data_IF_894092142481
#
_entry.id   IF_894092142481
#
_cell.length_a   1.000
_cell.length_b   1.000
_cell.length_c   1.000
_cell.angle_alpha   90.00
_cell.angle_beta   90.00
_cell.angle_gamma   90.00
#
_symmetry.space_group_name_H-M   'P 1'
#
loop_
_entity.id
_entity.type
_entity.pdbx_description
1 polymer ?
#
# COMPACT_ATOMS: atom_id res chain seq x y z
N UNK A 1 10.52 2.00 -6.38
CA UNK A 1 9.61 3.38 -5.49
C UNK A 1 9.12 2.49 -3.76
N UNK A 2 9.01 3.09 -2.81
CA UNK A 2 9.20 2.59 -1.76
C UNK A 2 7.58 2.91 -1.22
N UNK A 3 6.88 1.84 -0.40
CA UNK A 3 5.78 1.82 -0.09
C UNK A 3 5.35 3.14 0.57
N UNK A 4 4.19 3.58 -0.42
CA UNK A 4 3.54 4.68 0.10
C UNK A 4 3.91 6.36 -0.45
N UNK A 5 5.08 5.90 -0.92
CA UNK A 5 5.35 7.08 -2.08
C UNK A 5 4.24 7.02 -3.36
N UNK A 6 3.32 8.46 -3.59
CA UNK A 6 2.45 8.75 -4.64
C UNK A 6 3.35 9.06 -5.54
N UNK A 7 2.82 8.50 -6.76
CA UNK A 7 3.58 8.36 -8.18
C UNK A 7 2.53 8.04 -8.90
N UNK A 8 2.52 9.14 -10.34
CA UNK A 8 1.55 8.84 -11.04
C UNK A 8 2.16 9.06 -12.83
N UNK A 9 2.08 7.45 -13.13
CA UNK A 9 2.39 6.90 -14.89
C UNK A 9 1.55 7.52 -15.81
N UNK A 10 1.82 8.35 -16.37
CA UNK A 10 1.29 9.04 -17.92
C UNK A 10 2.39 8.30 -19.35
N UNK A 11 1.36 7.59 -20.06
CA UNK A 11 1.60 7.12 -21.34
C UNK A 11 0.89 7.96 -22.35
N UNK A 12 1.83 7.83 -23.74
CA UNK A 12 1.62 8.92 -24.70
C UNK A 12 0.43 7.93 -25.61
N UNK A 13 -0.37 8.31 -26.45
CA UNK A 13 -1.39 7.81 -26.73
C UNK A 13 -0.51 7.00 -28.30
N UNK A 14 0.66 7.84 -28.64
CA UNK A 14 1.15 7.27 -29.62
C UNK A 14 2.01 6.03 -29.23
N UNK A 15 2.70 6.01 -28.17
CA UNK A 15 3.56 5.20 -28.02
C UNK A 15 3.41 4.56 -26.34
N UNK A 16 2.61 3.78 -26.05
CA UNK A 16 1.98 3.45 -24.59
C UNK A 16 2.95 2.62 -24.36
N UNK A 17 3.24 2.96 -22.85
CA UNK A 17 4.05 2.26 -21.87
C UNK A 17 3.81 0.81 -21.75
N UNK A 18 4.47 -0.05 -21.85
CA UNK A 18 4.50 -0.94 -21.08
C UNK A 18 5.42 -1.63 -20.11
N UNK A 19 5.08 -1.87 -19.05
CA UNK A 19 5.47 -1.79 -17.58
C UNK A 19 5.10 -3.21 -16.96
N UNK A 20 6.15 -3.81 -16.35
CA UNK A 20 6.02 -4.90 -15.20
C UNK A 20 6.00 -4.57 -13.95
N UNK A 21 4.88 -4.51 -13.46
CA UNK A 21 4.78 -3.90 -11.77
C UNK A 21 4.69 -5.22 -10.75
N UNK A 22 6.38 -5.29 -9.73
CA UNK A 22 6.48 -6.33 -8.89
C UNK A 22 6.69 -5.05 -7.64
N UNK A 23 5.65 -6.07 -6.61
CA UNK A 23 5.01 -5.43 -5.23
C UNK A 23 6.14 -6.25 -4.88
N UNK A 24 7.22 -6.02 -3.81
CA UNK A 24 7.85 -6.44 -2.87
C UNK A 24 8.02 -6.20 -1.44
N UNK A 25 7.64 -6.95 -0.43
CA UNK A 25 7.10 -6.68 0.83
C UNK A 25 8.67 -6.53 1.22
N UNK A 26 8.69 -5.92 2.63
CA UNK A 26 10.02 -6.06 3.67
C UNK A 26 10.99 -5.87 2.88
N UNK A 27 11.10 -4.98 1.75
CA UNK A 27 12.31 -4.40 0.88
C UNK A 27 12.51 -2.95 1.18
N UNK A 28 13.58 -2.27 1.79
CA UNK A 28 14.05 -1.02 1.67
C UNK A 28 14.98 -0.55 0.88
N UNK A 29 14.53 0.21 -0.51
CA UNK A 29 15.65 0.79 -1.35
C UNK A 29 16.53 2.05 -0.42
N UNK A 30 18.08 1.74 -0.13
CA UNK A 30 18.69 3.02 0.44
C UNK A 30 17.44 4.58 -0.99
N UNK A 31 16.78 4.60 -1.20
CA UNK A 31 16.58 6.05 -2.02
C UNK A 31 17.19 6.92 -1.54
N UNK A 32 17.12 8.26 -2.37
CA UNK A 32 17.52 9.63 -1.66
C UNK A 32 15.94 10.11 -0.95
N UNK A 33 16.12 11.68 -1.08
CA UNK A 33 14.58 11.69 0.07
C UNK A 33 13.78 11.49 -0.93
N UNK A 34 13.60 11.37 -2.09
CA UNK A 34 12.39 11.12 -2.93
C UNK A 34 11.66 10.06 -3.05
N UNK A 35 12.22 8.51 -1.86
CA UNK A 35 11.37 7.62 -1.95
C UNK A 35 11.93 6.66 -3.11
N UNK A 36 12.67 7.27 -4.39
CA UNK A 36 12.36 6.33 -5.22
C UNK A 36 14.14 6.79 -6.13
N UNK A 37 13.61 5.38 -6.74
CA UNK A 37 15.46 5.91 -7.86
C UNK A 37 14.88 4.85 -9.22
N UNK A 38 15.98 5.33 -10.39
CA UNK A 38 15.68 5.10 -11.63
C UNK A 38 16.86 4.30 -11.50
N UNK A 39 16.69 3.21 -12.36
CA UNK A 39 17.90 2.61 -13.01
C UNK A 39 17.77 1.99 -14.44
N UNK A 40 18.84 2.57 -14.75
CA UNK A 40 19.02 2.23 -16.70
C UNK A 40 19.97 1.29 -16.56
N UNK A 41 19.34 -0.47 -17.12
CA UNK A 41 20.28 -1.38 -16.92
C UNK A 41 20.77 -1.46 -18.63
N UNK A 42 22.19 -1.15 -18.70
CA UNK A 42 22.53 -1.66 -19.84
C UNK A 42 23.40 -2.61 -20.14
N UNK A 43 23.28 -4.03 -18.79
CA UNK A 43 23.56 -4.93 -19.04
C UNK A 43 22.82 -6.02 -18.09
N UNK A 44 22.10 -6.82 -18.78
CA UNK A 44 21.77 -7.99 -18.24
C UNK A 44 20.03 -7.49 -18.01
N UNK A 45 19.65 -6.93 -18.84
CA UNK A 45 18.40 -6.61 -19.00
C UNK A 45 17.09 -7.85 -19.86
N UNK A 46 17.93 -8.23 -20.62
CA UNK A 46 17.00 -9.68 -21.07
C UNK A 46 16.77 -10.73 -20.10
N UNK A 47 18.42 -11.19 -19.18
CA UNK A 47 18.28 -11.95 -18.28
C UNK A 47 17.37 -11.43 -17.05
N UNK A 48 16.64 -10.28 -16.69
CA UNK A 48 16.15 -9.69 -15.86
C UNK A 48 14.43 -10.27 -16.11
N UNK A 49 14.56 -9.42 -17.22
CA UNK A 49 13.06 -9.70 -17.95
C UNK A 49 12.67 -11.35 -18.16
N UNK A 50 13.66 -11.68 -18.70
CA UNK A 50 13.14 -13.58 -18.77
C UNK A 50 12.71 -14.06 -17.27
N UNK A 51 13.42 -13.72 -16.14
CA UNK A 51 12.97 -13.84 -14.74
C UNK A 51 11.57 -13.51 -14.47
N UNK A 52 11.33 -12.55 -14.91
CA UNK A 52 10.00 -11.20 -14.57
C UNK A 52 8.72 -12.12 -15.34
N UNK A 53 9.10 -12.84 -16.73
CA UNK A 53 8.21 -12.75 -17.59
C UNK A 53 8.19 -14.79 -17.02
N UNK A 54 8.95 -15.17 -15.98
CA UNK A 54 8.57 -16.36 -15.58
C UNK A 54 7.91 -16.49 -14.60
N UNK A 55 8.13 -15.26 -13.79
CA UNK A 55 7.16 -15.03 -12.76
C UNK A 55 5.68 -14.60 -13.06
N UNK A 56 5.10 -13.92 -13.93
CA UNK A 56 4.27 -13.29 -14.50
C UNK A 56 3.31 -14.94 -15.04
N UNK A 57 4.12 -15.70 -15.61
CA UNK A 57 3.71 -16.88 -15.98
C UNK A 57 3.59 -18.31 -15.01
N UNK A 58 4.29 -17.98 -14.49
CA UNK A 58 3.89 -19.03 -12.73
C UNK A 58 2.85 -18.65 -11.80
N UNK A 59 2.93 -17.16 -11.89
CA UNK A 59 1.78 -16.80 -10.97
C UNK A 59 0.11 -16.81 -11.89
N UNK A 60 0.71 -16.40 -13.42
CA UNK A 60 -1.04 -16.91 -14.08
C UNK A 60 -1.42 -18.64 -14.10
N UNK A 61 -0.45 -19.55 -14.42
CA UNK A 61 -0.93 -20.31 -14.44
C UNK A 61 -0.71 -21.45 -13.45
N UNK A 62 -0.72 -21.16 -11.74
CA UNK A 62 -0.61 -21.07 -10.84
C UNK A 62 -0.85 -22.79 -10.20
N UNK A 63 0.42 -23.68 -11.19
CA UNK A 63 0.24 -24.92 -10.40
C UNK A 63 0.46 -25.16 -9.12
N UNK A 64 0.48 -26.15 -8.87
CA UNK A 64 1.05 -26.53 -7.69
C UNK A 64 2.97 -26.30 -7.18
N UNK A 65 2.89 -25.36 -6.06
CA UNK A 65 4.13 -24.56 -5.72
C UNK A 65 4.87 -23.48 -6.62
N UNK A 66 3.92 -22.76 -7.29
CA UNK A 66 4.11 -21.77 -7.83
C UNK A 66 4.76 -20.15 -7.10
N UNK A 67 4.26 -20.37 -5.73
CA UNK A 67 4.36 -19.31 -4.77
C UNK A 67 6.11 -19.78 -4.71
N UNK A 68 6.52 -20.40 -3.79
CA UNK A 68 8.02 -21.25 -4.10
C UNK A 68 8.54 -20.83 -5.62
N UNK A 69 8.36 -21.06 -6.50
CA UNK A 69 9.18 -20.61 -7.80
C UNK A 69 9.30 -19.25 -8.02
N UNK A 70 8.04 -18.23 -7.53
CA UNK A 70 8.05 -16.98 -7.51
C UNK A 70 8.65 -16.20 -6.81
N UNK A 71 9.30 -16.86 -5.39
CA UNK A 71 9.95 -16.18 -4.42
C UNK A 71 11.53 -16.55 -4.55
N UNK A 72 12.06 -17.83 -5.38
CA UNK A 72 12.74 -17.85 -5.89
C UNK A 72 13.39 -17.31 -7.02
N UNK A 73 12.82 -16.99 -8.02
CA UNK A 73 12.89 -16.14 -9.00
C UNK A 73 12.96 -14.44 -8.68
N UNK A 74 12.28 -14.15 -7.69
CA UNK A 74 12.39 -12.93 -6.86
C UNK A 74 13.95 -12.72 -6.76
N UNK A 75 13.79 -13.86 -5.64
CA UNK A 75 15.77 -13.60 -4.68
C UNK A 75 16.98 -13.75 -6.21
N UNK A 76 16.48 -14.50 -7.44
CA UNK A 76 17.54 -14.27 -8.32
C UNK A 76 17.60 -12.55 -8.92
N UNK A 77 16.19 -11.97 -8.98
CA UNK A 77 16.15 -10.72 -9.76
C UNK A 77 16.33 -9.67 -8.42
N UNK A 78 16.65 -9.93 -6.92
CA UNK A 78 16.98 -9.35 -6.19
C UNK A 78 18.65 -8.79 -5.71
N UNK A 79 19.52 -10.30 -6.38
CA UNK A 79 20.72 -10.51 -6.52
C UNK A 79 20.94 -9.79 -7.80
N UNK A 80 20.50 -9.91 -8.88
CA UNK A 80 21.06 -9.57 -9.78
C UNK A 80 20.91 -7.38 -9.81
N UNK A 81 20.29 -7.16 -9.47
CA UNK A 81 19.43 -5.59 -9.13
C UNK A 81 20.71 -5.43 -8.37
N UNK A 82 21.05 -6.28 -6.95
CA UNK A 82 22.50 -5.79 -6.04
C UNK A 82 23.34 -5.95 -6.76
N UNK A 83 23.84 -6.57 -7.69
CA UNK A 83 25.22 -6.29 -8.00
C UNK A 83 25.73 -5.21 -8.98
N UNK A 84 24.24 -4.13 -9.16
CA UNK A 84 24.58 -3.10 -10.33
C UNK A 84 24.31 -2.31 -9.38
N UNK A 85 23.63 -2.14 -8.01
CA UNK A 85 23.40 -0.93 -6.96
C UNK A 85 23.94 -1.18 -6.13
N UNK A 86 24.64 -0.52 -5.22
CA UNK A 86 24.77 -0.47 -3.63
C UNK A 86 23.36 -0.48 -2.93
N UNK A 87 22.36 -1.52 -3.15
CA UNK A 87 21.27 -1.71 -2.49
C UNK A 87 22.14 -2.50 -1.27
N UNK A 88 21.36 -1.58 0.26
CA UNK A 88 21.22 -2.16 1.12
C UNK A 88 19.67 -2.75 1.42
N UNK A 89 19.82 -4.33 1.41
CA UNK A 89 19.09 -4.67 1.83
C UNK A 89 18.97 -5.07 3.61
N UNK A 90 18.16 -4.61 4.42
CA UNK A 90 17.66 -5.46 5.65
C UNK A 90 17.72 -6.57 5.73
N UNK A 91 18.65 -7.29 6.01
CA UNK A 91 18.62 -9.02 6.20
C UNK A 91 18.07 -9.39 7.33
N UNK A 92 17.51 -7.98 7.89
CA UNK A 92 16.93 -7.74 9.80
C UNK A 92 15.14 -9.12 8.81
N UNK A 93 15.45 -10.45 9.26
CA UNK A 93 14.25 -11.24 8.92
C UNK A 93 13.12 -10.60 9.92
N UNK A 94 12.27 -10.19 9.78
CA UNK A 94 11.02 -9.26 10.32
C UNK A 94 10.74 -9.82 11.42
N UNK A 95 10.71 -9.19 12.65
CA UNK A 95 10.50 -9.66 13.88
C UNK A 95 9.05 -10.07 13.73
N UNK A 96 9.19 -10.98 14.74
CA UNK A 96 7.10 -11.67 14.50
C UNK A 96 6.15 -10.79 14.99
N UNK A 97 6.57 -9.77 16.07
CA UNK A 97 5.98 -8.51 15.85
C UNK A 97 5.62 -7.76 14.65
N UNK A 98 6.51 -7.52 13.66
CA UNK A 98 6.70 -6.50 12.40
C UNK A 98 5.95 -7.32 11.59
N UNK A 99 5.88 -8.60 11.25
CA UNK A 99 4.80 -9.36 10.67
C UNK A 99 3.53 -9.52 10.69
N UNK A 100 3.26 -9.34 12.29
CA UNK A 100 1.93 -9.23 12.62
C UNK A 100 1.17 -7.70 12.54
N UNK A 101 1.78 -6.73 12.96
CA UNK A 101 1.94 -5.37 12.68
C UNK A 101 1.53 -5.39 11.13
N UNK A 102 2.47 -6.11 9.68
CA UNK A 102 2.29 -6.50 8.36
C UNK A 102 0.58 -6.93 8.06
N UNK A 103 0.31 -8.01 8.56
CA UNK A 103 -0.86 -8.51 8.51
C UNK A 103 -1.86 -7.31 8.99
N UNK A 104 -2.11 -6.83 9.88
CA UNK A 104 -3.12 -5.96 10.76
C UNK A 104 -3.10 -4.72 9.26
N UNK A 105 -1.93 -4.21 8.71
CA UNK A 105 -1.85 -3.44 7.70
C UNK A 105 -2.50 -4.09 6.39
N UNK A 106 -1.98 -5.17 5.85
CA UNK A 106 -2.64 -5.54 4.89
C UNK A 106 -4.34 -6.04 4.80
N UNK A 107 -4.74 -6.21 6.22
CA UNK A 107 -6.23 -6.39 6.16
C UNK A 107 -6.72 -5.41 6.25
N UNK A 108 -6.50 -4.08 7.12
CA UNK A 108 -7.31 -2.82 6.88
C UNK A 108 -7.47 -2.21 5.43
N UNK A 109 -6.09 -2.49 4.82
CA UNK A 109 -6.10 -2.11 3.40
C UNK A 109 -6.95 -2.80 2.74
N UNK A 110 -7.25 -4.35 2.87
CA UNK A 110 -8.58 -4.74 1.84
C UNK A 110 -10.01 -4.64 2.20
N UNK A 111 -10.08 -4.26 3.66
CA UNK A 111 -11.48 -4.41 4.40
C UNK A 111 -12.05 -3.21 5.10
N UNK A 112 -11.50 -1.77 4.78
CA UNK A 112 -11.21 -0.53 5.26
C UNK A 112 -12.78 -0.21 5.05
N UNK A 113 -13.90 -0.71 4.39
CA UNK A 113 -15.08 -0.53 4.02
C UNK A 113 -15.40 -1.24 5.35
N UNK A 114 -15.02 -2.31 6.03
CA UNK A 114 -16.52 -3.06 6.62
C UNK A 114 -16.06 -2.45 8.42
N UNK A 115 -16.59 -2.69 9.26
CA UNK A 115 -16.73 -2.36 10.69
C UNK A 115 -15.74 -2.81 11.76
N UNK A 116 -14.02 -2.21 11.55
CA UNK A 116 -13.07 -2.94 11.76
C UNK A 116 -12.76 -2.32 13.07
N UNK A 117 -13.43 -3.28 14.47
CA UNK A 117 -12.72 -2.46 15.63
C UNK A 117 -11.12 -3.35 15.99
N UNK A 118 -10.55 -2.67 16.91
CA UNK A 118 -9.93 -2.86 17.34
C UNK A 118 -9.15 -3.80 18.07
N UNK A 119 -10.62 -4.78 18.95
CA UNK A 119 -10.48 -5.74 18.68
C UNK A 119 -10.43 -6.72 17.90
N UNK A 120 -10.85 -7.18 16.77
CA UNK A 120 -11.00 -7.99 15.76
C UNK A 120 -9.24 -7.89 14.97
N UNK A 121 -9.04 -7.04 15.40
CA UNK A 121 -7.60 -6.58 14.79
C UNK A 121 -6.12 -7.07 15.73
N UNK A 122 -6.28 -7.24 16.87
CA UNK A 122 -6.14 -7.89 18.01
C UNK A 122 -5.88 -9.38 18.26
N UNK A 123 -7.31 -9.56 17.84
CA UNK A 123 -7.62 -11.09 17.64
C UNK A 123 -6.89 -11.57 16.94
N UNK A 124 -6.78 -10.92 15.58
CA UNK A 124 -6.62 -11.37 14.46
C UNK A 124 -4.81 -11.60 14.43
N UNK A 125 -4.35 -10.75 15.26
CA UNK A 125 -2.31 -10.52 15.29
C UNK A 125 -2.21 -11.51 16.52
N UNK A 126 -3.31 -12.20 17.08
CA UNK A 126 -3.07 -13.02 18.55
C UNK A 126 -2.55 -12.07 19.34
N UNK A 127 -2.65 -10.72 19.58
CA UNK A 127 -1.69 -9.92 20.15
C UNK A 127 -2.67 -9.44 21.32
N UNK A 128 -2.86 -8.43 22.39
CA UNK A 128 -3.48 -7.64 23.35
C UNK A 128 -3.87 -6.53 22.65
N UNK A 129 -4.70 -5.61 23.01
CA UNK A 129 -4.60 -4.19 22.24
C UNK A 129 -3.86 -3.39 22.16
N UNK A 130 -3.31 -3.28 23.99
CA UNK A 130 -2.47 -2.67 24.25
C UNK A 130 -0.94 -2.55 23.53
N UNK A 131 -0.71 -3.63 23.26
CA UNK A 131 0.55 -4.20 22.18
C UNK A 131 0.49 -3.96 21.11
N UNK A 132 -1.03 -4.18 20.38
CA UNK A 132 -0.85 -4.18 19.27
C UNK A 132 -0.66 -2.55 18.75
N UNK A 133 -1.66 -1.32 19.50
CA UNK A 133 -1.58 -0.35 19.35
C UNK A 133 -0.14 0.45 19.69
N UNK A 134 0.90 -0.12 20.30
CA UNK A 134 2.20 0.25 20.65
C UNK A 134 3.05 -0.40 19.55
N UNK A 135 2.98 -1.35 19.21
CA UNK A 135 4.23 -2.15 18.32
C UNK A 135 3.69 -1.43 16.80
N UNK A 136 2.18 -1.39 16.51
CA UNK A 136 1.87 -0.76 15.51
C UNK A 136 1.78 0.99 14.88
N UNK A 137 1.99 1.49 15.99
CA UNK A 137 2.47 3.06 16.14
C UNK A 137 4.29 2.78 15.68
N UNK A 138 4.89 1.73 16.84
CA UNK A 138 6.46 1.65 16.73
C UNK A 138 7.01 1.63 15.14
N UNK A 139 6.39 1.08 14.44
CA UNK A 139 5.86 0.05 13.07
C UNK A 139 5.96 1.33 11.98
N UNK A 140 4.72 2.06 11.84
CA UNK A 140 3.99 2.82 11.20
C UNK A 140 3.98 4.25 11.08
N UNK A 141 4.55 4.31 12.47
CA UNK A 141 4.24 5.83 12.99
C UNK A 141 2.85 6.46 13.51
N UNK A 142 1.38 5.21 13.51
CA UNK A 142 0.64 5.64 13.55
C UNK A 142 -0.30 4.45 14.28
N UNK A 143 -1.32 4.99 15.17
CA UNK A 143 -1.74 3.47 15.47
C UNK A 143 -3.24 3.08 14.35
N UNK A 144 -3.30 1.57 14.39
CA UNK A 144 -4.31 0.82 13.83
C UNK A 144 -5.49 1.82 12.78
N UNK A 145 -6.17 1.90 14.33
CA UNK A 145 -7.39 2.79 14.16
C UNK A 145 -7.29 4.17 13.34
N UNK A 146 -6.54 5.17 13.63
CA UNK A 146 -5.75 6.02 13.08
C UNK A 146 -5.61 5.97 11.33
N UNK A 147 -4.75 4.50 11.28
CA UNK A 147 -4.71 3.92 10.08
C UNK A 147 -5.78 3.42 8.72
N UNK A 148 -6.56 3.31 9.50
CA UNK A 148 -7.64 2.55 9.10
C UNK A 148 -8.86 3.88 8.68
N UNK A 149 -9.18 4.70 9.57
CA UNK A 149 -9.56 6.26 9.34
C UNK A 149 -8.75 7.04 8.37
N UNK A 150 -7.45 6.90 7.97
CA UNK A 150 -6.81 7.61 6.96
C UNK A 150 -7.23 7.10 5.83
N UNK A 151 -7.08 5.34 5.46
CA UNK A 151 -7.63 4.88 4.23
C UNK A 151 -8.26 5.36 3.78
N UNK A 152 -9.61 5.34 4.86
CA UNK A 152 -11.09 5.96 4.56
C UNK A 152 -11.39 7.39 3.75
N UNK A 153 -10.24 7.69 4.58
CA UNK A 153 -10.16 9.78 3.95
C UNK A 153 -10.11 9.72 2.42
N UNK A 154 -8.71 8.80 2.08
CA UNK A 154 -8.38 8.74 0.95
C UNK A 154 -9.03 8.21 -0.12
N UNK A 155 -9.72 7.60 0.70
CA UNK A 155 -11.38 6.89 -1.03
C UNK A 155 -12.23 8.02 -0.74
N UNK A 156 -12.70 8.55 0.82
CA UNK A 156 -13.52 9.61 0.39
C UNK A 156 -13.06 10.78 -0.75
N UNK A 157 -11.88 11.39 -0.28
CA UNK A 157 -11.42 12.50 -1.78
C UNK A 157 -11.95 11.81 -2.74
N UNK A 158 -12.03 10.53 -3.43
CA UNK A 158 -12.63 10.16 -4.80
C UNK A 158 -14.10 10.36 -5.11
N UNK A 159 -14.48 9.79 -4.09
CA UNK A 159 -15.59 10.25 -3.98
C UNK A 159 -16.46 11.28 -3.72
N UNK A 160 -15.75 12.20 -2.91
CA UNK A 160 -16.63 13.17 -2.95
C UNK A 160 -15.96 14.38 -4.07
N UNK A 161 -15.44 13.86 -5.23
CA UNK A 161 -15.05 14.76 -6.87
C UNK A 161 -15.90 13.95 -7.65
N UNK A 162 -16.13 12.58 -7.46
CA UNK A 162 -16.47 12.01 -8.80
C UNK A 162 -17.82 11.82 -8.50
N UNK A 163 -18.45 11.78 -7.52
CA UNK A 163 -19.87 10.95 -7.48
C UNK A 163 -20.55 12.05 -6.49
N UNK A 164 -21.87 12.02 -7.19
CA UNK A 164 -23.53 12.85 -6.70
C UNK A 164 -24.02 12.28 -5.05
N UNK A 165 -23.21 11.18 -4.39
CA UNK A 165 -23.51 10.24 -3.17
C UNK A 165 -23.77 11.80 -2.11
N UNK A 166 -24.33 11.28 -1.55
CA UNK A 166 -25.11 12.44 -0.09
C UNK A 166 -23.30 12.23 0.74
N UNK A 167 -22.87 13.03 1.74
CA UNK A 167 -22.61 12.79 2.61
C UNK A 167 -22.61 11.69 3.75
N UNK A 168 -23.88 11.45 3.59
CA UNK A 168 -24.28 10.38 4.96
C UNK A 168 -24.08 8.71 3.90
N UNK A 169 -24.24 9.13 2.49
CA UNK A 169 -23.85 7.74 1.80
C UNK A 169 -22.61 7.57 1.60
N UNK A 170 -21.75 8.24 1.37
CA UNK A 170 -20.05 8.83 1.66
C UNK A 170 -19.77 7.90 2.86
N UNK A 171 -20.30 8.47 3.73
CA UNK A 171 -19.72 8.34 5.55
C UNK A 171 -20.39 6.54 5.26
N UNK A 172 -21.46 6.05 4.93
CA UNK A 172 -22.00 4.69 4.91
C UNK A 172 -21.03 3.59 4.37
N UNK A 173 -20.59 4.01 2.99
CA UNK A 173 -19.96 3.06 1.95
C UNK A 173 -18.66 3.09 2.53
N UNK A 174 -17.92 3.86 2.85
CA UNK A 174 -16.94 3.75 3.92
C UNK A 174 -16.65 3.15 5.22
N UNK A 175 -17.71 2.99 6.11
CA UNK A 175 -17.67 1.87 7.07
C UNK A 175 -17.41 2.97 8.56
N UNK A 176 -17.72 4.11 8.06
CA UNK A 176 -17.59 5.29 9.42
C UNK A 176 -18.60 5.28 10.24
N UNK A 177 -19.08 5.22 11.42
CA UNK A 177 -19.77 4.76 12.91
C UNK A 177 -20.91 6.38 12.57
N UNK A 178 -20.18 7.55 12.02
CA UNK A 178 -21.60 8.44 11.63
C UNK A 178 -21.09 9.54 10.83
N UNK A 179 -21.75 10.35 10.37
CA UNK A 179 -21.47 11.55 9.94
C UNK A 179 -20.40 12.72 10.41
N UNK A 180 -20.59 12.76 11.61
CA UNK A 180 -19.79 13.56 12.49
C UNK A 180 -18.71 12.82 12.66
N UNK A 181 -18.59 11.86 12.80
CA UNK A 181 -17.03 11.44 12.78
C UNK A 181 -16.36 11.69 11.75
N UNK A 182 -16.81 11.28 10.55
CA UNK A 182 -16.41 11.31 9.37
C UNK A 182 -15.52 12.32 9.20
N UNK A 183 -16.88 13.78 8.90
CA UNK A 183 -16.23 14.74 9.25
C UNK A 183 -15.54 15.46 9.66
N UNK A 184 -15.08 14.95 11.53
CA UNK A 184 -13.76 15.60 11.74
C UNK A 184 -12.88 14.69 11.69
N UNK A 185 -12.60 13.89 11.43
CA UNK A 185 -11.70 13.11 10.73
C UNK A 185 -11.38 13.63 9.55
N UNK A 186 -12.10 13.82 8.70
CA UNK A 186 -12.22 14.29 7.22
C UNK A 186 -11.39 16.01 7.41
N UNK A 187 -12.13 16.52 8.29
CA UNK A 187 -11.55 18.23 8.76
C UNK A 187 -9.98 17.86 9.51
N UNK A 188 -9.65 17.04 10.02
CA UNK A 188 -8.53 17.19 10.66
C UNK A 188 -7.32 16.60 9.71
N UNK A 189 -7.10 16.30 8.55
CA UNK A 189 -6.92 15.45 7.34
C UNK A 189 -7.13 16.46 6.61
N UNK A 190 -7.85 17.14 5.94
CA UNK A 190 -7.73 17.95 5.33
C UNK A 190 -7.89 19.57 5.64
N UNK A 191 -7.85 20.10 6.65
CA UNK A 191 -8.29 21.42 7.14
C UNK A 191 -9.47 21.83 6.90
N UNK A 192 -10.67 21.22 6.14
CA UNK A 192 -11.61 21.74 5.97
C UNK A 192 -12.41 20.25 5.76
N UNK A 193 -14.02 21.32 5.69
CA UNK A 193 -15.07 20.02 5.75
C UNK A 193 -14.81 19.79 4.79
N UNK A 194 -15.66 17.78 4.58
CA UNK A 194 -16.17 17.06 3.20
C UNK A 194 -17.00 17.98 2.25
N UNK A 195 -18.19 18.36 3.23
CA UNK A 195 -18.86 19.88 1.65
C UNK A 195 -18.25 20.50 1.45
N UNK A 196 -16.83 21.54 1.63
CA UNK A 196 -16.30 22.57 1.46
C UNK A 196 -15.54 22.09 0.23
N UNK A 197 -14.71 20.83 0.64
CA UNK A 197 -13.92 19.63 0.14
C UNK A 197 -14.61 19.62 -1.40
N UNK A 198 -16.06 19.25 -1.81
CA UNK A 198 -16.71 18.41 -2.63
C UNK A 198 -16.49 20.19 -3.52
N UNK A 199 -17.09 21.04 -2.99
CA UNK A 199 -17.23 22.14 -3.62
C UNK A 199 -16.26 23.30 -4.34
N UNK A 200 -15.31 22.64 -3.68
CA UNK A 200 -14.15 23.54 -4.41
C UNK A 200 -13.28 22.39 -5.29
N UNK A 201 -13.05 21.08 -5.38
CA UNK A 201 -12.30 20.35 -6.01
C UNK A 201 -13.38 19.34 -7.27
N UNK A 202 -14.67 19.76 -7.33
CA UNK A 202 -15.42 18.93 -8.34
C UNK A 202 -15.50 19.86 -9.26
N UNK A 203 -14.58 18.62 -10.47
CA UNK A 203 -15.52 19.39 -11.68
C UNK A 203 -16.50 19.77 -11.87
N UNK A 204 -16.67 20.39 -13.59
CA UNK A 204 -18.18 20.92 -13.42
C UNK A 204 -18.65 20.13 -14.35
#
# INVERSE_FOLDING_TARGET
INANVPHTELSQDDNPLKYIVLGVENLEAMTGAEGYFMLHLHNGWKELMQCLHLMLQESYDSHPGYEEACQHLLQVVLLRLKRQITLSFSDETPSRSSRDCDLIRRYIDNHFKENISLEQLAELAHMNKYYLVHTFKKEFGTSPINYLNSRRIDESRFLLRETNHSLSTITEILGFSSLSYFSQCFRRAEGISPGKYRRQNRSP
#
